data_IF_975145927250
#
_entry.id   IF_975145927250
#
_cell.length_a   1.000
_cell.length_b   1.000
_cell.length_c   1.000
_cell.angle_alpha   90.00
_cell.angle_beta   90.00
_cell.angle_gamma   90.00
#
_symmetry.space_group_name_H-M   'P 1'
#
loop_
_entity.id
_entity.type
_entity.pdbx_description
1 polymer ?
#
# COMPACT_ATOMS: atom_id res chain seq x y z
N UNK A 1 10.39 15.33 14.26
CA UNK A 1 11.70 14.22 13.55
C UNK A 1 11.74 13.17 12.85
N UNK A 2 12.58 13.55 11.61
CA UNK A 2 12.57 13.22 10.84
C UNK A 2 12.89 11.25 10.64
N UNK A 3 13.32 11.60 12.03
CA UNK A 3 14.15 9.36 12.49
C UNK A 3 12.85 8.70 11.98
N UNK A 4 13.03 7.59 10.90
CA UNK A 4 12.27 6.46 10.98
C UNK A 4 12.30 5.53 12.15
N UNK A 5 13.50 5.53 13.00
CA UNK A 5 13.42 4.68 13.77
C UNK A 5 13.70 5.69 15.12
N UNK A 6 13.03 5.53 16.12
CA UNK A 6 13.37 6.14 17.41
C UNK A 6 13.88 5.19 18.52
N UNK A 7 14.85 5.13 19.29
CA UNK A 7 15.40 3.74 19.37
C UNK A 7 14.34 4.35 21.32
N UNK A 8 13.74 3.43 22.29
CA UNK A 8 13.28 3.51 23.64
C UNK A 8 13.84 2.30 24.48
N UNK A 9 14.08 2.92 25.62
CA UNK A 9 14.31 2.06 26.79
C UNK A 9 13.67 0.89 26.36
N UNK A 10 14.56 -0.22 26.40
CA UNK A 10 13.82 -1.79 25.69
C UNK A 10 13.40 -1.81 24.21
N UNK A 11 13.21 -0.85 23.36
CA UNK A 11 12.33 -1.04 22.56
C UNK A 11 13.22 0.04 21.30
N UNK A 12 12.51 -0.46 20.46
CA UNK A 12 12.39 0.92 19.07
C UNK A 12 11.06 1.21 18.69
N UNK A 13 10.94 2.52 18.53
CA UNK A 13 9.43 2.85 17.95
C UNK A 13 10.05 3.17 16.17
N UNK A 14 8.92 2.49 15.16
CA UNK A 14 9.03 2.28 13.72
C UNK A 14 8.29 3.07 13.15
N UNK A 15 8.59 4.63 12.45
CA UNK A 15 7.48 5.17 12.03
C UNK A 15 7.47 4.60 10.46
N UNK A 16 6.71 4.37 9.69
CA UNK A 16 6.22 3.73 8.10
C UNK A 16 5.19 4.35 7.55
N UNK A 17 5.45 5.11 6.56
CA UNK A 17 4.31 5.98 5.56
C UNK A 17 4.23 5.02 4.39
N UNK A 18 2.86 5.20 4.48
CA UNK A 18 2.45 4.73 3.04
C UNK A 18 1.60 5.89 2.24
N UNK A 19 2.47 5.84 0.88
CA UNK A 19 1.75 7.15 -0.08
C UNK A 19 0.69 6.20 -0.99
N UNK A 20 -0.48 6.48 -0.94
CA UNK A 20 -1.16 5.94 -2.34
C UNK A 20 -1.89 6.78 -2.91
N UNK A 21 -1.79 6.31 -4.22
CA UNK A 21 -2.77 7.31 -5.72
C UNK A 21 -4.06 7.00 -5.23
N UNK A 22 -4.90 7.94 -5.28
CA UNK A 22 -6.65 7.96 -4.99
C UNK A 22 -6.85 7.96 -6.37
N UNK A 23 -7.10 6.67 -6.95
CA UNK A 23 -8.00 6.27 -8.49
C UNK A 23 -9.03 5.08 -8.01
N UNK A 24 -10.42 5.89 -8.11
CA UNK A 24 -11.17 5.34 -7.76
C UNK A 24 -11.39 4.15 -9.11
N UNK A 25 -11.60 3.40 -8.91
CA UNK A 25 -12.19 2.25 -10.20
C UNK A 25 -13.35 2.74 -11.23
N UNK A 26 -14.05 2.93 -10.29
CA UNK A 26 -14.95 3.89 -11.92
C UNK A 26 -14.26 5.07 -12.89
N UNK A 27 -13.45 5.90 -12.20
CA UNK A 27 -12.89 6.82 -12.68
C UNK A 27 -12.36 5.97 -13.77
N UNK A 28 -11.42 4.93 -13.62
CA UNK A 28 -10.71 4.21 -14.37
C UNK A 28 -11.84 3.62 -15.91
N UNK A 29 -12.72 2.86 -15.34
CA UNK A 29 -13.52 2.47 -16.10
C UNK A 29 -14.30 3.28 -16.94
N UNK A 30 -14.89 4.17 -16.79
CA UNK A 30 -15.19 5.56 -17.29
C UNK A 30 -14.37 6.31 -18.22
N UNK A 31 -13.07 6.33 -18.13
CA UNK A 31 -12.19 6.96 -19.01
C UNK A 31 -11.44 5.65 -19.98
N UNK A 32 -11.54 4.34 -19.49
CA UNK A 32 -11.09 3.30 -20.68
C UNK A 32 -12.47 3.24 -21.29
N UNK A 33 -13.59 3.42 -21.36
CA UNK A 33 -15.13 3.02 -22.01
C UNK A 33 -15.03 4.21 -23.51
N UNK A 34 -14.37 5.40 -22.34
CA UNK A 34 -14.68 6.72 -23.33
C UNK A 34 -13.36 6.76 -24.51
N UNK A 35 -12.48 6.05 -23.91
CA UNK A 35 -11.45 5.89 -24.96
C UNK A 35 -11.52 4.84 -26.07
N UNK A 36 -11.88 3.61 -25.55
CA UNK A 36 -13.03 2.43 -26.63
C UNK A 36 -13.67 3.20 -27.03
N UNK A 37 -14.59 3.75 -26.94
CA UNK A 37 -15.32 3.99 -27.85
C UNK A 37 -15.19 5.36 -28.75
N UNK A 38 -14.23 6.52 -28.46
CA UNK A 38 -13.64 7.27 -29.53
C UNK A 38 -12.76 6.61 -30.59
N UNK A 39 -12.12 5.18 -30.20
CA UNK A 39 -11.74 4.58 -31.25
C UNK A 39 -11.89 3.90 -31.90
N UNK A 40 -13.57 3.12 -31.53
CA UNK A 40 -14.47 2.93 -32.73
C UNK A 40 -15.56 3.62 -33.75
N UNK A 41 -15.35 4.77 -32.93
CA UNK A 41 -16.02 6.22 -34.17
C UNK A 41 -15.02 6.10 -34.51
N UNK A 42 -13.69 5.75 -34.82
CA UNK A 42 -12.19 6.37 -35.56
C UNK A 42 -12.32 4.84 -36.28
N UNK A 43 -12.62 3.92 -36.35
CA UNK A 43 -12.65 2.80 -37.88
C UNK A 43 -12.03 1.89 -36.96
N UNK A 44 -11.44 1.12 -35.83
CA UNK A 44 -11.01 0.75 -35.19
C UNK A 44 -11.63 -0.91 -34.78
N UNK A 45 -10.97 -1.91 -35.56
CA UNK A 45 -11.60 -3.02 -35.62
C UNK A 45 -11.48 -4.13 -34.28
N UNK A 46 -10.03 -4.08 -34.15
CA UNK A 46 -9.37 -4.89 -33.06
C UNK A 46 -8.37 -3.75 -32.38
N UNK A 47 -9.30 -4.14 -30.74
CA UNK A 47 -9.11 -3.08 -30.13
C UNK A 47 -8.53 -4.09 -28.31
N UNK A 48 -7.14 -3.84 -28.28
CA UNK A 48 -6.47 -4.49 -27.10
C UNK A 48 -7.20 -3.32 -25.58
N UNK A 49 -8.47 -3.90 -25.25
CA UNK A 49 -8.77 -3.63 -23.81
C UNK A 49 -7.74 -3.17 -22.84
N UNK A 50 -6.92 -4.28 -22.52
CA UNK A 50 -6.23 -4.59 -21.60
C UNK A 50 -4.70 -3.36 -21.52
N UNK A 51 -4.62 -3.45 -22.97
CA UNK A 51 -3.72 -1.74 -23.44
C UNK A 51 -4.56 -0.77 -22.80
N UNK A 52 -5.49 -0.38 -23.68
CA UNK A 52 -5.94 1.23 -23.45
C UNK A 52 -5.90 1.41 -21.85
N UNK A 53 -6.71 0.34 -21.29
CA UNK A 53 -6.67 0.08 -19.48
C UNK A 53 -5.27 0.60 -19.33
N UNK A 54 -4.40 0.28 -19.54
CA UNK A 54 -3.32 0.68 -18.93
C UNK A 54 -2.48 1.71 -19.05
N UNK A 55 -2.80 2.48 -20.22
CA UNK A 55 -2.36 3.79 -20.55
C UNK A 55 -2.92 4.40 -20.00
N UNK A 56 -4.87 4.55 -19.92
CA UNK A 56 -5.38 5.18 -18.96
C UNK A 56 -4.77 5.59 -17.43
N UNK A 57 -4.54 4.41 -17.12
CA UNK A 57 -4.05 4.09 -15.90
C UNK A 57 -2.64 4.68 -15.30
N UNK A 58 -2.12 5.18 -16.43
CA UNK A 58 -0.39 5.45 -16.37
C UNK A 58 -0.88 7.14 -16.64
N UNK A 59 -2.07 7.60 -17.59
CA UNK A 59 -1.98 9.44 -17.39
C UNK A 59 -2.78 9.84 -16.46
N UNK A 60 -4.24 8.83 -15.89
CA UNK A 60 -4.46 9.34 -14.40
C UNK A 60 -3.65 9.64 -13.49
N UNK A 61 -2.24 8.09 -13.51
CA UNK A 61 -1.42 8.51 -12.28
C UNK A 61 -0.42 9.73 -11.96
N UNK A 62 -0.60 10.66 -13.38
CA UNK A 62 0.43 11.40 -13.35
C UNK A 62 -0.46 13.04 -12.76
N UNK A 63 -1.68 12.76 -12.51
CA UNK A 63 -2.59 13.95 -12.21
C UNK A 63 -3.18 13.48 -10.72
N UNK A 64 -3.36 12.21 -10.40
CA UNK A 64 -3.69 11.73 -9.37
C UNK A 64 -3.42 12.09 -7.88
N UNK A 65 -4.41 12.70 -6.78
CA UNK A 65 -4.04 12.88 -5.72
C UNK A 65 -3.37 12.02 -4.94
N UNK A 66 -2.17 12.07 -4.04
CA UNK A 66 -1.94 11.44 -3.40
C UNK A 66 -2.79 11.42 -1.80
N UNK A 67 -2.95 9.82 -1.01
CA UNK A 67 -3.12 9.97 0.01
C UNK A 67 -2.04 9.49 0.65
N UNK A 68 -1.58 10.06 2.25
CA UNK A 68 -0.71 9.59 3.11
C UNK A 68 -1.36 8.95 4.07
N UNK A 69 -0.88 7.65 4.56
CA UNK A 69 -0.93 7.25 6.06
C UNK A 69 0.59 7.33 6.30
N UNK A 70 0.35 7.41 7.57
CA UNK A 70 1.84 6.97 8.95
C UNK A 70 0.90 6.06 9.46
N UNK A 71 2.00 4.84 9.96
CA UNK A 71 1.61 3.65 10.64
C UNK A 71 2.76 3.47 11.61
N UNK A 72 2.53 3.51 13.36
CA UNK A 72 3.52 3.39 13.87
C UNK A 72 3.71 1.80 15.01
N UNK A 73 4.80 1.62 14.67
CA UNK A 73 5.48 0.34 15.47
C UNK A 73 5.88 0.05 16.39
N UNK A 74 5.71 -0.57 17.11
CA UNK A 74 6.99 -1.00 18.37
C UNK A 74 7.42 -2.20 18.67
N UNK A 75 8.55 -2.43 18.59
CA UNK A 75 9.56 -3.42 18.67
C UNK A 75 10.13 -3.67 20.06
N UNK A 76 9.60 -3.97 20.81
CA UNK A 76 10.11 -4.45 22.32
C UNK A 76 11.19 -5.89 22.30
N UNK A 77 12.93 -5.91 22.32
CA UNK A 77 13.58 -6.28 22.17
C UNK A 77 13.87 -7.91 23.21
N UNK A 78 13.55 -7.23 24.10
CA UNK A 78 13.65 -8.38 25.35
C UNK A 78 12.52 -9.56 25.21
N UNK A 79 11.31 -9.08 24.52
CA UNK A 79 10.29 -10.22 24.28
C UNK A 79 9.76 -10.35 22.71
N UNK A 80 10.97 -9.92 22.09
CA UNK A 80 10.85 -10.19 20.22
C UNK A 80 9.68 -9.93 19.83
N UNK A 81 8.85 -9.25 20.64
CA UNK A 81 7.36 -8.62 20.22
C UNK A 81 7.48 -7.58 18.68
N UNK A 82 6.39 -7.47 17.87
CA UNK A 82 6.31 -6.35 16.97
C UNK A 82 4.79 -5.80 17.19
N UNK A 83 4.60 -4.79 17.84
CA UNK A 83 3.47 -4.51 18.15
C UNK A 83 2.94 -3.49 17.01
N UNK A 84 1.78 -3.43 15.97
CA UNK A 84 1.89 -2.41 14.97
C UNK A 84 0.30 -1.77 15.35
N UNK A 85 0.45 -0.62 15.30
CA UNK A 85 -0.67 1.09 15.40
C UNK A 85 -1.92 0.24 14.28
N UNK A 86 -2.03 -0.57 13.94
CA UNK A 86 -3.51 -0.65 12.67
C UNK A 86 -4.20 -1.67 13.12
N UNK A 87 -5.63 -1.23 12.54
CA UNK A 87 -6.48 -2.72 12.61
C UNK A 87 -6.72 -3.28 10.79
N UNK A 88 -5.94 -2.92 10.34
CA UNK A 88 -5.87 -3.01 8.58
C UNK A 88 -4.87 -4.21 8.60
N UNK A 89 -5.51 -5.32 8.12
CA UNK A 89 -4.26 -6.33 7.53
C UNK A 89 -3.61 -6.39 6.59
N UNK A 90 -4.13 -5.10 5.41
CA UNK A 90 -2.94 -5.07 4.82
C UNK A 90 -1.55 -3.93 4.79
N UNK A 91 -1.72 -3.04 6.20
CA UNK A 91 -0.98 -2.50 6.50
C UNK A 91 -0.01 -2.83 6.95
N UNK A 92 -0.53 -3.90 8.27
CA UNK A 92 0.92 -4.39 8.78
C UNK A 92 1.36 -5.61 8.36
N UNK A 93 0.95 -5.93 6.81
CA UNK A 93 1.47 -6.78 6.08
C UNK A 93 3.07 -5.92 5.58
N UNK A 94 2.44 -4.83 4.78
CA UNK A 94 2.96 -4.30 4.49
C UNK A 94 4.43 -3.33 5.06
N UNK A 95 4.15 -3.05 6.72
CA UNK A 95 5.28 -3.24 7.00
C UNK A 95 6.36 -4.20 7.69
N UNK A 96 5.67 -5.41 7.74
CA UNK A 96 6.07 -6.28 8.00
C UNK A 96 7.00 -7.17 7.15
N UNK A 97 6.48 -6.70 5.19
CA UNK A 97 7.37 -6.85 4.32
C UNK A 97 8.72 -6.28 3.90
N UNK A 98 7.92 -4.76 4.17
CA UNK A 98 9.12 -3.66 4.42
C UNK A 98 10.47 -3.99 4.97
N UNK A 99 9.99 -4.49 6.87
CA UNK A 99 11.08 -5.09 7.86
C UNK A 99 11.72 -6.43 7.34
N UNK A 100 10.92 -6.77 6.31
CA UNK A 100 11.89 -8.20 6.21
C UNK A 100 12.89 -7.63 4.77
N UNK A 101 12.45 -7.32 4.21
CA UNK A 101 13.35 -6.86 3.08
C UNK A 101 14.49 -5.61 3.63
N UNK A 102 14.74 -5.11 4.86
CA UNK A 102 15.36 -4.43 5.13
C UNK A 102 16.44 -4.74 6.11
N UNK A 103 15.74 -5.73 6.86
CA UNK A 103 16.19 -6.90 7.95
C UNK A 103 17.24 -7.89 6.92
N UNK A 104 16.77 -8.19 5.89
CA UNK A 104 17.15 -9.65 4.99
C UNK A 104 16.16 -10.71 5.40
N UNK A 105 16.24 -10.58 6.69
CA UNK A 105 14.84 -12.20 7.05
C UNK A 105 14.53 -11.89 8.48
N UNK A 106 13.45 -11.79 9.14
CA UNK A 106 12.66 -11.77 10.07
C UNK A 106 11.99 -13.35 10.21
N UNK A 107 12.01 -14.04 11.68
CA UNK A 107 11.47 -15.17 11.80
C UNK A 107 10.24 -14.39 12.71
N UNK A 108 9.10 -14.80 12.57
CA UNK A 108 7.54 -13.99 13.00
C UNK A 108 7.22 -15.01 12.99
N UNK A 109 6.54 -14.92 14.32
CA UNK A 109 4.92 -15.77 14.68
C UNK A 109 3.93 -15.23 15.06
N UNK A 110 2.68 -15.26 14.28
CA UNK A 110 1.38 -14.64 14.51
C UNK A 110 1.01 -15.04 15.69
N UNK A 111 0.65 -14.44 16.80
CA UNK A 111 -0.38 -14.91 18.11
C UNK A 111 -1.57 -14.57 17.56
N UNK A 112 -2.54 -15.81 17.18
CA UNK A 112 -3.93 -15.53 17.63
C UNK A 112 -4.15 -15.43 19.32
N UNK A 113 -5.16 -14.33 19.46
CA UNK A 113 -5.54 -13.93 20.53
C UNK A 113 -7.11 -13.99 20.12
N UNK A 114 -8.10 -15.13 20.09
CA UNK A 114 -9.21 -15.36 20.03
C UNK A 114 -10.19 -14.88 21.28
N UNK A 115 -9.80 -14.14 22.72
CA UNK A 115 -10.59 -13.87 23.02
C UNK A 115 -9.95 -12.67 24.34
N UNK A 116 -10.09 -11.40 23.75
CA UNK A 116 -9.27 -10.84 24.61
C UNK A 116 -10.67 -9.90 25.33
N UNK A 117 -10.86 -10.69 26.73
CA UNK A 117 -11.71 -10.10 27.83
C UNK A 117 -11.61 -9.00 28.46
#
# INVERSE_FOLDING_TARGET
TGELVTPIEGGYIITFRIDEKIIPKAAIAFEVNRRIEKLKEQGANDLNEAEVKRIAIEEMLKVALTKTKIITALYHVKKGFLIVSSTRKPEHQALVRCLIKVCGSVKTETIHVDDAK
#
